data_IF_516228609513
#
_entry.id   IF_516228609513
#
_cell.length_a   1.000
_cell.length_b   1.000
_cell.length_c   1.000
_cell.angle_alpha   90.00
_cell.angle_beta   90.00
_cell.angle_gamma   90.00
#
_symmetry.space_group_name_H-M   'P 1'
#
loop_
_entity.id
_entity.type
_entity.pdbx_description
1 polymer ?
#
# COMPACT_ATOMS: atom_id res chain seq x y z
N UNK A 1 7.48 -29.40 -41.78
CA UNK A 1 7.09 -30.86 -39.91
C UNK A 1 8.50 -30.20 -39.36
N UNK A 2 9.82 -30.12 -39.42
CA UNK A 2 10.70 -30.19 -38.51
C UNK A 2 10.32 -28.54 -38.32
N UNK A 3 10.52 -27.48 -38.54
CA UNK A 3 10.26 -26.25 -38.47
C UNK A 3 8.98 -25.97 -37.78
N UNK A 4 7.68 -26.59 -37.59
CA UNK A 4 6.53 -25.91 -36.83
C UNK A 4 7.03 -26.49 -35.56
N UNK A 5 7.61 -27.95 -35.55
CA UNK A 5 7.46 -28.56 -33.77
C UNK A 5 8.19 -27.64 -33.20
N UNK A 6 9.40 -26.81 -33.88
CA UNK A 6 10.29 -25.88 -32.64
C UNK A 6 9.68 -24.59 -32.60
N UNK A 7 8.29 -23.92 -33.95
CA UNK A 7 7.98 -23.07 -33.53
C UNK A 7 6.96 -22.89 -31.96
N UNK A 8 6.00 -24.22 -32.44
CA UNK A 8 5.47 -24.61 -31.24
C UNK A 8 6.18 -24.94 -29.82
N UNK A 9 7.26 -25.74 -30.18
CA UNK A 9 8.32 -25.06 -28.43
C UNK A 9 8.76 -24.14 -27.70
N UNK A 10 8.85 -22.81 -28.75
CA UNK A 10 8.89 -22.08 -28.79
C UNK A 10 7.74 -21.05 -27.84
N UNK A 11 7.00 -21.22 -28.26
CA UNK A 11 5.48 -20.54 -27.45
C UNK A 11 5.35 -20.69 -26.35
N UNK A 12 5.69 -21.94 -25.69
CA UNK A 12 5.45 -21.92 -24.05
C UNK A 12 6.35 -21.06 -23.92
N UNK A 13 7.38 -21.14 -23.88
CA UNK A 13 8.15 -20.54 -23.47
C UNK A 13 8.33 -18.37 -23.50
N UNK A 14 7.39 -18.51 -24.36
CA UNK A 14 6.94 -16.92 -23.89
C UNK A 14 6.41 -16.64 -22.37
N UNK A 15 7.41 -15.59 -22.01
CA UNK A 15 7.12 -15.37 -20.64
C UNK A 15 5.55 -14.82 -20.31
N UNK A 16 4.56 -15.78 -19.56
CA UNK A 16 3.56 -15.49 -18.59
C UNK A 16 3.97 -15.19 -17.29
N UNK A 17 3.14 -14.19 -16.72
CA UNK A 17 3.19 -13.69 -15.36
C UNK A 17 2.48 -15.25 -14.61
N UNK A 18 3.19 -15.24 -13.24
CA UNK A 18 2.72 -16.18 -12.43
C UNK A 18 2.30 -15.44 -11.70
N UNK A 19 0.99 -16.17 -10.67
CA UNK A 19 0.43 -15.52 -9.44
C UNK A 19 1.16 -16.81 -8.34
N UNK A 20 2.12 -15.99 -7.34
CA UNK A 20 2.61 -16.72 -6.14
C UNK A 20 2.87 -16.13 -5.17
N UNK A 21 2.52 -16.32 -3.65
CA UNK A 21 2.93 -15.92 -2.71
C UNK A 21 3.85 -15.42 -2.19
N UNK A 22 4.35 -14.40 -1.65
CA UNK A 22 5.71 -14.25 -1.50
C UNK A 22 5.73 -13.32 -0.08
N UNK A 23 6.32 -13.63 0.44
CA UNK A 23 6.35 -12.75 1.94
C UNK A 23 7.87 -11.75 1.62
N UNK A 24 7.55 -10.29 2.59
CA UNK A 24 8.68 -9.39 2.47
C UNK A 24 9.03 -8.87 3.80
N UNK A 25 9.63 -9.17 4.28
CA UNK A 25 9.92 -7.88 5.66
C UNK A 25 9.32 -7.15 5.73
N UNK A 26 8.21 -6.36 6.66
CA UNK A 26 7.92 -4.96 6.97
C UNK A 26 8.16 -4.98 8.54
N UNK A 27 9.15 -4.01 8.47
CA UNK A 27 9.13 -3.28 9.68
C UNK A 27 7.98 -2.04 9.73
N UNK A 28 7.03 -1.98 11.00
CA UNK A 28 6.23 -0.76 11.46
C UNK A 28 6.24 0.14 12.58
N UNK A 29 5.82 1.21 12.54
CA UNK A 29 6.30 2.08 13.70
C UNK A 29 4.79 2.11 14.16
N UNK A 30 4.37 1.51 15.32
CA UNK A 30 2.79 1.47 16.01
C UNK A 30 2.57 2.15 17.41
N UNK A 31 1.42 2.71 17.32
CA UNK A 31 1.06 2.92 18.39
C UNK A 31 -0.33 2.21 19.31
N UNK A 32 0.23 1.94 20.22
CA UNK A 32 -1.01 0.98 20.92
C UNK A 32 -1.24 1.49 22.23
N UNK A 33 -1.79 1.19 22.77
CA UNK A 33 -2.88 1.41 24.41
C UNK A 33 -4.28 2.79 23.98
N UNK A 34 -4.69 3.57 24.89
CA UNK A 34 -5.35 4.33 25.11
C UNK A 34 -4.80 5.27 23.93
N UNK A 35 -5.94 5.76 23.09
CA UNK A 35 -5.25 7.28 22.88
C UNK A 35 -4.20 7.04 21.80
N UNK A 36 -4.31 5.94 21.21
CA UNK A 36 -3.22 5.31 20.25
C UNK A 36 -3.84 6.21 18.90
N UNK A 37 -5.07 5.95 18.50
CA UNK A 37 -5.25 6.39 17.14
C UNK A 37 -5.62 8.27 16.98
N UNK A 38 -5.16 9.05 18.06
CA UNK A 38 -5.35 10.34 18.15
C UNK A 38 -4.01 10.70 18.16
N UNK A 39 -2.70 10.06 18.60
CA UNK A 39 -0.77 9.68 18.89
C UNK A 39 -1.03 9.91 17.04
N UNK A 40 -1.34 8.84 16.76
CA UNK A 40 -0.66 8.51 15.37
C UNK A 40 -1.03 9.65 14.41
N UNK A 41 -2.48 9.96 14.39
CA UNK A 41 -3.39 10.91 13.74
C UNK A 41 -2.15 12.48 14.09
N UNK A 42 -2.41 12.53 15.19
CA UNK A 42 -2.01 14.10 15.98
C UNK A 42 -0.22 13.95 15.29
N UNK A 43 0.15 12.83 15.35
CA UNK A 43 1.94 12.71 14.77
C UNK A 43 1.88 13.09 13.17
N UNK A 44 0.74 12.64 12.54
CA UNK A 44 1.26 12.70 11.11
C UNK A 44 0.90 14.02 10.54
N UNK A 45 0.25 14.90 11.42
CA UNK A 45 -0.55 16.19 11.05
C UNK A 45 0.63 17.16 11.59
N UNK A 46 1.41 17.15 12.73
CA UNK A 46 2.07 18.11 13.66
C UNK A 46 3.57 17.82 12.99
N UNK A 47 4.13 16.63 13.25
CA UNK A 47 5.46 16.33 12.26
C UNK A 47 5.64 16.40 11.04
N UNK A 48 4.72 15.67 10.43
CA UNK A 48 4.83 15.27 8.51
C UNK A 48 4.03 16.19 8.25
N UNK A 49 3.01 17.04 8.63
CA UNK A 49 1.88 17.96 7.91
C UNK A 49 0.61 17.00 6.57
N UNK A 50 1.17 15.70 7.24
CA UNK A 50 -0.04 14.96 6.67
C UNK A 50 -1.68 14.49 6.80
N UNK A 51 -2.70 14.83 5.99
CA UNK A 51 -3.70 14.17 6.21
C UNK A 51 -4.01 13.29 5.61
N UNK A 52 -5.40 12.94 6.41
CA UNK A 52 -6.11 11.59 5.75
C UNK A 52 -6.90 12.16 4.31
N UNK A 53 -6.52 11.50 2.98
CA UNK A 53 -7.22 11.88 1.91
C UNK A 53 -8.53 10.22 1.54
N UNK A 54 -8.40 9.52 2.03
CA UNK A 54 -8.64 7.95 1.77
C UNK A 54 -8.30 6.77 3.09
N UNK A 55 -9.90 5.92 3.04
CA UNK A 55 -10.33 5.07 4.21
C UNK A 55 -10.79 3.88 3.58
N UNK A 56 -10.15 2.58 3.65
CA UNK A 56 -10.49 1.88 3.59
C UNK A 56 -11.31 0.52 4.56
N UNK A 57 -12.36 -0.22 3.96
CA UNK A 57 -12.28 -1.18 5.58
C UNK A 57 -11.77 -2.66 4.96
N UNK A 58 -10.56 -3.25 5.96
CA UNK A 58 -9.94 -4.56 5.44
C UNK A 58 -10.98 -5.78 5.94
N UNK A 59 -11.26 -5.91 7.09
CA UNK A 59 -12.31 -6.28 7.94
C UNK A 59 -13.63 -5.54 8.95
N UNK A 60 -14.06 -6.36 9.72
CA UNK A 60 -15.27 -5.47 10.75
C UNK A 60 -14.38 -5.02 11.99
N UNK A 61 -13.00 -5.03 11.70
CA UNK A 61 -12.26 -4.31 12.94
C UNK A 61 -10.75 -3.89 12.75
N UNK A 62 -10.70 -3.90 11.16
CA UNK A 62 -9.62 -3.02 10.77
C UNK A 62 -9.97 -2.25 9.63
N UNK A 63 -8.90 -1.05 9.54
CA UNK A 63 -9.61 -0.18 8.40
C UNK A 63 -7.55 0.01 8.13
N UNK A 64 -8.10 0.39 6.86
CA UNK A 64 -6.73 1.41 6.63
C UNK A 64 -6.82 3.05 6.30
N UNK A 65 -5.64 3.70 6.03
CA UNK A 65 -6.06 4.98 5.41
C UNK A 65 -4.72 5.61 5.18
N UNK A 66 -4.68 6.46 3.95
CA UNK A 66 -3.52 7.22 3.40
C UNK A 66 -3.69 8.51 3.99
N UNK A 67 -2.64 8.91 4.42
CA UNK A 67 -2.28 9.84 4.52
C UNK A 67 -1.02 10.69 3.88
N UNK A 68 -1.98 12.32 3.44
CA UNK A 68 -0.80 12.66 2.41
C UNK A 68 -0.67 14.26 2.76
N UNK A 69 0.58 14.90 2.19
CA UNK A 69 0.83 16.05 2.07
C UNK A 69 0.77 16.31 0.73
N UNK A 70 0.29 17.70 -0.09
CA UNK A 70 0.06 17.95 -0.93
C UNK A 70 1.10 18.94 -0.93
N UNK A 71 1.83 19.37 -0.26
CA UNK A 71 3.08 20.39 -0.38
C UNK A 71 4.37 20.04 -0.41
N UNK A 72 4.59 19.37 0.11
CA UNK A 72 5.95 18.30 0.56
C UNK A 72 5.58 16.86 0.08
N UNK A 73 5.49 16.17 -1.15
CA UNK A 73 4.73 15.23 -0.98
C UNK A 73 5.45 14.03 -0.77
N UNK A 74 4.63 13.78 0.69
CA UNK A 74 4.79 12.74 1.13
C UNK A 74 3.24 11.94 1.34
N UNK A 75 3.48 10.56 1.70
CA UNK A 75 2.55 9.62 2.19
C UNK A 75 2.83 8.89 2.79
N UNK A 76 1.20 8.28 3.80
CA UNK A 76 1.62 7.00 4.37
C UNK A 76 0.73 6.41 4.63
N UNK A 77 0.58 4.96 4.43
CA UNK A 77 -0.26 4.10 4.83
C UNK A 77 -0.55 3.63 6.26
N UNK A 78 -1.33 3.87 6.80
CA UNK A 78 -2.04 3.80 8.40
C UNK A 78 -3.31 2.58 8.14
N UNK A 79 -2.32 1.49 9.48
CA UNK A 79 -3.12 0.08 9.35
C UNK A 79 -4.05 0.35 11.05
N UNK A 80 -5.08 0.42 10.99
CA UNK A 80 -5.87 0.33 12.77
C UNK A 80 -6.56 -1.05 12.01
N UNK A 81 -6.08 -1.23 13.77
CA UNK A 81 -6.84 -2.38 13.95
C UNK A 81 -7.17 -2.39 15.37
N UNK A 82 -8.84 -2.92 15.32
CA UNK A 82 -9.39 -3.04 16.98
C UNK A 82 -9.67 -4.31 17.57
N UNK A 83 -9.06 -4.42 19.11
CA UNK A 83 -9.06 -5.50 19.84
C UNK A 83 -9.60 -5.16 21.18
N UNK A 84 -10.08 -6.33 21.90
CA UNK A 84 -10.33 -6.09 23.27
C UNK A 84 -9.38 -5.42 24.30
N UNK A 85 -8.27 -5.31 23.58
CA UNK A 85 -7.68 -3.93 24.40
C UNK A 85 -7.41 -2.91 24.11
N UNK A 86 -8.31 -2.11 22.96
CA UNK A 86 -8.01 -0.84 22.45
C UNK A 86 -8.07 -1.00 20.97
N UNK A 87 -7.06 0.37 20.08
CA UNK A 87 -6.59 0.42 19.35
C UNK A 87 -5.27 0.32 18.89
N UNK A 88 -4.54 -0.64 18.20
CA UNK A 88 -3.45 -0.66 17.30
C UNK A 88 -3.00 -0.07 16.22
N UNK A 89 -2.28 1.11 15.68
CA UNK A 89 -2.77 1.40 14.93
C UNK A 89 -0.84 1.54 13.99
N UNK A 90 -0.28 1.26 12.89
CA UNK A 90 0.87 1.14 12.80
C UNK A 90 0.78 1.71 11.34
N UNK A 91 2.21 2.07 11.12
CA UNK A 91 2.25 3.02 9.60
C UNK A 91 3.41 2.02 9.20
N UNK A 92 2.83 1.29 8.06
CA UNK A 92 3.18 0.17 7.04
C UNK A 92 4.15 0.24 6.56
N UNK A 93 3.77 1.24 5.62
CA UNK A 93 4.31 1.92 4.42
C UNK A 93 4.17 3.61 4.40
N UNK A 94 5.39 3.99 3.64
CA UNK A 94 5.09 5.43 2.92
C UNK A 94 6.59 6.08 2.14
N UNK A 95 6.09 6.74 1.08
CA UNK A 95 7.25 7.30 0.24
C UNK A 95 7.12 9.09 0.07
N UNK A 96 7.95 9.45 -0.51
CA UNK A 96 7.90 10.93 -0.66
C UNK A 96 6.99 11.74 -1.87
N UNK A 97 6.61 10.47 -2.76
CA UNK A 97 5.92 11.16 -4.26
C UNK A 97 4.70 10.20 -4.30
N UNK A 98 3.52 10.81 -4.52
CA UNK A 98 2.15 10.59 -4.58
C UNK A 98 1.78 10.94 -5.81
N UNK A 99 1.49 10.20 -7.14
CA UNK A 99 0.47 10.35 -8.27
C UNK A 99 -0.70 10.31 -8.30
N UNK A 100 -1.94 11.10 -8.83
CA UNK A 100 -3.23 10.35 -9.35
C UNK A 100 -3.14 10.25 -10.34
N UNK A 101 -3.25 8.54 -10.74
CA UNK A 101 -3.68 8.19 -11.99
C UNK A 101 -4.81 8.40 -12.17
N UNK A 102 -5.19 9.10 -13.47
CA UNK A 102 -6.57 8.87 -14.72
C UNK A 102 -7.08 7.95 -14.83
N UNK A 103 -8.49 7.79 -14.92
CA UNK A 103 -8.86 6.25 -15.73
C UNK A 103 -8.15 6.45 -17.27
N UNK A 104 -8.12 5.37 -17.79
CA UNK A 104 -7.52 5.02 -19.06
C UNK A 104 -6.27 4.90 -19.25
N UNK A 105 -5.62 5.66 -18.29
CA UNK A 105 -3.92 5.86 -17.91
C UNK A 105 -3.53 4.53 -17.45
N UNK A 106 -3.75 3.87 -16.81
CA UNK A 106 -3.57 3.20 -15.22
C UNK A 106 -1.87 2.00 -15.65
N UNK A 107 -1.91 1.76 -16.92
CA UNK A 107 -1.03 0.58 -17.23
C UNK A 107 0.52 1.94 -17.44
N UNK A 108 0.28 3.04 -18.39
CA UNK A 108 1.30 3.73 -18.57
C UNK A 108 1.91 4.41 -17.40
N UNK A 109 1.18 4.82 -16.41
CA UNK A 109 1.32 5.22 -15.61
C UNK A 109 1.74 4.70 -14.48
N UNK A 110 1.76 3.09 -14.08
CA UNK A 110 2.47 2.66 -13.23
C UNK A 110 3.69 1.71 -13.77
N UNK A 111 4.12 1.99 -15.05
CA UNK A 111 5.56 1.55 -15.69
C UNK A 111 6.71 2.22 -14.49
N UNK A 112 7.53 1.69 -14.41
CA UNK A 112 8.57 1.49 -13.35
C UNK A 112 9.64 2.40 -14.21
#
# INVERSE_FOLDING_TARGET
>A
MKKLLVLLLLLPLSASAKMFAHEFPVKAVCWSGEGSMEEAITYHQEVLDEYPVGKGWMNEHSFGAIMYNPVKPSWTFLSFHKNEEGVIVCAITGGSVWEIIHPGDEAERLEI
#
